data_IF_445546921085
#
_entry.id   IF_445546921085
#
_cell.length_a   1.000
_cell.length_b   1.000
_cell.length_c   1.000
_cell.angle_alpha   90.00
_cell.angle_beta   90.00
_cell.angle_gamma   90.00
#
_symmetry.space_group_name_H-M   'P 1'
#
loop_
_entity.id
_entity.type
_entity.pdbx_description
1 polymer ?
#
# COMPACT_ATOMS: atom_id res chain seq x y z
N UNK A 1 21.91 32.90 2.38
CA UNK A 1 22.27 31.67 2.38
C UNK A 1 20.79 31.07 1.69
N UNK A 2 20.28 31.11 0.34
CA UNK A 2 19.12 31.05 0.03
C UNK A 2 19.09 29.20 -0.41
N UNK A 3 18.01 28.93 0.10
CA UNK A 3 17.50 27.31 -0.25
C UNK A 3 16.84 27.25 -1.26
N UNK A 4 17.60 26.74 -2.23
CA UNK A 4 16.88 26.34 -3.53
C UNK A 4 16.04 25.40 -3.40
N UNK A 5 14.80 25.68 -3.46
CA UNK A 5 13.24 24.82 -3.40
C UNK A 5 13.69 23.85 -4.73
N UNK A 6 13.62 22.89 -4.82
CA UNK A 6 14.40 21.36 -5.84
C UNK A 6 12.66 21.56 -6.77
N UNK A 7 12.67 21.76 -7.92
CA UNK A 7 11.26 21.85 -8.73
C UNK A 7 10.35 20.15 -8.62
N UNK A 8 9.23 20.30 -8.56
CA UNK A 8 8.59 18.81 -8.70
C UNK A 8 8.84 18.58 -9.97
N UNK A 9 8.95 19.18 -10.89
CA UNK A 9 9.62 18.82 -12.57
C UNK A 9 11.27 18.13 -12.47
N UNK A 10 12.29 18.61 -11.77
CA UNK A 10 13.50 17.67 -11.78
C UNK A 10 13.55 16.32 -10.98
N UNK A 11 12.60 16.01 -9.90
CA UNK A 11 11.86 15.00 -9.45
C UNK A 11 11.41 13.85 -10.44
N UNK A 12 10.77 14.43 -10.78
CA UNK A 12 10.08 13.53 -11.92
C UNK A 12 11.19 13.20 -12.97
N UNK A 13 11.89 14.53 -13.63
CA UNK A 13 12.51 14.11 -14.45
C UNK A 13 13.80 13.08 -13.94
N UNK A 14 14.08 12.88 -13.03
CA UNK A 14 15.05 12.15 -11.86
C UNK A 14 14.47 10.76 -11.95
N UNK A 15 12.89 10.99 -11.39
CA UNK A 15 12.04 9.75 -11.92
C UNK A 15 12.08 9.00 -12.74
N UNK A 16 11.58 9.49 -14.31
CA UNK A 16 11.43 9.31 -15.37
C UNK A 16 13.06 8.67 -16.16
N UNK A 17 14.62 8.98 -15.33
CA UNK A 17 15.05 8.73 -15.95
C UNK A 17 16.19 7.28 -14.82
N UNK A 18 15.42 7.43 -13.69
CA UNK A 18 15.36 6.23 -12.94
C UNK A 18 14.26 5.03 -13.02
N UNK A 19 13.64 4.78 -14.43
CA UNK A 19 13.23 4.09 -14.49
C UNK A 19 12.08 3.63 -13.30
N UNK A 20 11.38 4.75 -12.60
CA UNK A 20 10.67 4.41 -11.35
C UNK A 20 9.35 5.22 -12.16
N UNK A 21 8.72 4.42 -12.70
CA UNK A 21 7.24 4.97 -13.14
C UNK A 21 6.27 4.75 -11.96
N UNK A 22 5.86 6.39 -11.94
CA UNK A 22 5.05 7.02 -10.93
C UNK A 22 3.80 6.20 -10.89
N UNK A 23 2.94 5.91 -9.61
CA UNK A 23 1.66 5.09 -9.57
C UNK A 23 1.72 3.87 -9.63
N UNK A 24 3.48 3.03 -9.31
CA UNK A 24 3.67 1.50 -9.89
C UNK A 24 4.33 0.99 -8.21
N UNK A 25 3.90 -0.09 -7.97
CA UNK A 25 4.53 -0.53 -7.22
C UNK A 25 5.24 -1.76 -6.91
N UNK A 26 6.75 -1.91 -6.58
CA UNK A 26 7.35 -3.31 -7.38
C UNK A 26 7.25 -4.06 -5.84
N UNK A 27 6.78 -5.22 -6.20
CA UNK A 27 6.29 -5.95 -4.79
C UNK A 27 6.82 -7.56 -5.23
N UNK A 28 7.52 -7.73 -3.66
CA UNK A 28 7.89 -9.35 -3.33
C UNK A 28 7.17 -9.87 -2.00
N UNK A 29 6.74 -10.75 -2.14
CA UNK A 29 5.55 -11.19 -0.87
C UNK A 29 6.25 -12.64 -0.45
N UNK A 30 6.41 -12.64 0.67
CA UNK A 30 6.74 -14.47 1.42
C UNK A 30 6.21 -13.97 2.53
N UNK A 31 5.77 -16.19 3.06
CA UNK A 31 5.23 -16.10 4.22
C UNK A 31 6.39 -16.59 5.13
N UNK A 32 6.29 -16.57 6.72
CA UNK A 32 7.30 -17.41 7.58
C UNK A 32 6.10 -18.20 8.65
N UNK A 33 6.68 -19.31 9.10
CA UNK A 33 5.90 -19.61 10.15
C UNK A 33 6.14 -18.85 11.35
N UNK A 34 5.50 -19.28 13.04
CA UNK A 34 5.22 -18.04 13.73
C UNK A 34 6.92 -18.62 14.52
N UNK A 35 7.50 -19.72 14.38
CA UNK A 35 8.18 -19.91 15.26
C UNK A 35 9.49 -19.88 14.59
N UNK A 36 9.90 -18.93 13.19
CA UNK A 36 10.52 -18.22 12.56
C UNK A 36 10.60 -16.69 12.84
N UNK A 37 9.54 -16.18 13.36
CA UNK A 37 9.32 -14.55 13.16
C UNK A 37 10.34 -13.93 13.87
N UNK A 38 10.97 -14.50 14.93
CA UNK A 38 11.77 -13.29 16.13
C UNK A 38 13.37 -13.61 15.09
N UNK A 39 13.77 -15.13 14.98
CA UNK A 39 14.74 -15.49 13.50
C UNK A 39 15.16 -14.23 12.52
N UNK A 40 13.55 -14.25 11.89
CA UNK A 40 13.53 -13.35 10.54
C UNK A 40 14.11 -11.72 11.43
N UNK A 41 13.16 -11.23 12.28
CA UNK A 41 13.36 -9.35 12.99
C UNK A 41 14.81 -9.81 13.47
N UNK A 42 15.42 -10.65 14.17
CA UNK A 42 16.70 -10.32 14.38
C UNK A 42 17.61 -9.99 13.23
N UNK A 43 17.35 -10.67 12.12
CA UNK A 43 17.81 -10.76 10.92
C UNK A 43 18.02 -9.54 10.06
N UNK A 44 16.53 -9.19 9.36
CA UNK A 44 16.69 -7.70 9.47
C UNK A 44 16.72 -6.90 10.12
N UNK A 45 17.02 -6.73 11.15
CA UNK A 45 17.83 -5.56 12.19
C UNK A 45 19.60 -5.29 12.13
N UNK A 46 19.99 -6.53 11.44
CA UNK A 46 21.08 -6.06 11.03
C UNK A 46 21.56 -6.09 9.48
N UNK A 47 20.12 -5.98 8.86
CA UNK A 47 20.51 -5.96 7.04
C UNK A 47 19.59 -4.23 6.58
N UNK A 48 18.74 -4.26 7.42
CA UNK A 48 18.25 -2.33 7.47
C UNK A 48 18.53 -1.34 7.78
N UNK A 49 18.45 -0.69 7.57
CA UNK A 49 18.67 1.01 7.95
C UNK A 49 18.77 1.78 9.47
N UNK A 50 17.38 0.65 9.87
CA UNK A 50 16.91 1.21 11.47
C UNK A 50 17.50 0.70 12.34
N UNK A 51 18.62 0.36 12.23
CA UNK A 51 19.51 -0.21 13.60
C UNK A 51 19.34 0.75 14.58
N UNK A 52 19.37 1.73 14.81
CA UNK A 52 19.48 2.69 15.90
C UNK A 52 18.14 2.79 16.79
N UNK A 53 17.33 2.50 16.41
CA UNK A 53 15.72 2.99 16.62
C UNK A 53 15.23 1.95 16.57
N UNK A 54 15.66 0.79 16.49
CA UNK A 54 15.15 -0.85 16.54
C UNK A 54 14.15 -0.85 15.44
N UNK A 55 12.70 -1.78 15.47
CA UNK A 55 12.22 -1.87 14.48
C UNK A 55 10.65 -1.10 14.74
N UNK A 56 10.20 -0.35 13.72
CA UNK A 56 9.04 0.43 14.12
C UNK A 56 7.74 -0.85 14.10
N UNK A 57 7.11 -0.46 14.93
CA UNK A 57 5.46 -1.10 15.19
C UNK A 57 4.89 -0.46 14.71
N UNK A 58 3.61 -0.84 13.97
CA UNK A 58 3.00 -0.49 13.33
C UNK A 58 1.32 -1.38 13.71
N UNK A 59 0.16 -0.55 13.72
CA UNK A 59 -0.99 -0.99 13.87
C UNK A 59 -1.81 -0.48 12.53
N UNK A 60 -2.58 -1.37 12.05
CA UNK A 60 -3.52 -0.83 11.05
C UNK A 60 -4.97 -1.51 10.68
N UNK A 61 -5.65 -0.38 11.28
CA UNK A 61 -6.88 -0.93 10.13
C UNK A 61 -7.17 -0.94 8.44
N UNK A 62 -7.31 -1.97 8.02
CA UNK A 62 -7.37 -2.08 6.71
C UNK A 62 -9.27 -3.07 6.09
N UNK A 63 -9.86 -1.73 5.56
CA UNK A 63 -11.52 -1.91 4.74
C UNK A 63 -11.24 -2.09 3.70
N UNK A 64 -12.22 -3.07 3.30
CA UNK A 64 -11.86 -3.26 1.69
C UNK A 64 -12.85 -3.17 1.51
N UNK A 65 -13.49 -2.30 0.46
CA UNK A 65 -14.76 -1.94 -0.32
C UNK A 65 -14.46 -2.21 -1.88
N UNK A 66 -15.73 -3.07 -2.68
CA UNK A 66 -16.13 -3.69 -3.84
C UNK A 66 -16.82 -2.53 -4.09
N UNK A 67 -16.90 -2.75 -5.65
CA UNK A 67 -18.06 -2.09 -6.51
C UNK A 67 -18.31 -3.44 -7.61
N UNK A 68 -19.41 -3.80 -7.50
CA UNK A 68 -20.32 -5.29 -8.35
C UNK A 68 -19.91 -4.50 -9.36
N UNK A 69 -19.38 -5.46 -10.76
CA UNK A 69 -19.75 -5.22 -11.96
C UNK A 69 -21.20 -4.75 -12.38
N UNK A 70 -21.10 -3.04 -12.99
CA UNK A 70 -22.93 -3.49 -13.37
C UNK A 70 -23.34 -4.01 -14.47
N UNK A 71 -24.10 -4.78 -14.37
CA UNK A 71 -24.61 -5.64 -15.32
C UNK A 71 -25.57 -5.08 -16.42
N UNK A 72 -24.90 -3.97 -17.21
CA UNK A 72 -25.78 -2.99 -17.82
C UNK A 72 -24.97 -1.79 -18.54
N UNK A 73 -23.87 -1.91 -17.65
CA UNK A 73 -23.11 -0.36 -18.23
C UNK A 73 -21.43 -1.26 -19.14
N UNK A 74 -22.01 -1.43 -20.26
CA UNK A 74 -21.08 -2.03 -21.71
C UNK A 74 -20.68 -0.58 -21.74
N UNK A 75 -19.16 -0.37 -21.02
CA UNK A 75 -18.03 0.18 -20.82
C UNK A 75 -17.74 0.07 -22.60
N UNK A 76 -17.61 1.08 -23.32
CA UNK A 76 -17.14 0.45 -25.02
C UNK A 76 -15.43 0.33 -24.78
N UNK A 77 -15.62 -0.73 -25.15
CA UNK A 77 -14.34 -1.40 -24.80
C UNK A 77 -13.56 -2.73 -23.58
N UNK A 78 -14.43 -2.80 -22.70
CA UNK A 78 -14.43 -3.76 -21.99
C UNK A 78 -14.76 -4.88 -22.85
N UNK A 79 -13.89 -5.85 -23.01
CA UNK A 79 -13.69 -7.39 -23.01
C UNK A 79 -14.65 -8.09 -22.06
N UNK A 80 -15.04 -9.63 -22.61
CA UNK A 80 -15.75 -10.41 -21.51
C UNK A 80 -14.77 -10.79 -20.43
N UNK A 81 -15.04 -10.31 -19.06
CA UNK A 81 -14.76 -10.45 -18.18
C UNK A 81 -14.24 -9.21 -16.97
N UNK A 82 -15.31 -8.57 -16.69
CA UNK A 82 -15.14 -7.51 -15.88
C UNK A 82 -15.11 -7.82 -14.07
N UNK A 83 -14.06 -7.50 -14.17
CA UNK A 83 -13.36 -7.71 -12.48
C UNK A 83 -13.70 -6.38 -11.85
N UNK A 84 -14.62 -6.91 -10.50
CA UNK A 84 -15.37 -5.90 -9.34
C UNK A 84 -14.14 -4.82 -9.17
N UNK A 85 -14.49 -3.64 -9.11
CA UNK A 85 -13.40 -2.27 -8.71
C UNK A 85 -13.65 -2.82 -7.45
N UNK A 86 -12.08 -2.39 -6.78
CA UNK A 86 -11.52 -2.24 -5.43
C UNK A 86 -10.81 -1.69 -4.54
N UNK A 87 -11.63 -0.89 -3.83
CA UNK A 87 -10.77 -0.17 -2.61
C UNK A 87 -10.64 -0.25 -1.34
N UNK A 88 -9.29 -0.19 -0.58
CA UNK A 88 -8.74 -0.21 0.46
C UNK A 88 -8.81 1.36 1.48
N UNK A 89 -9.23 1.09 2.16
CA UNK A 89 -9.00 2.29 2.85
C UNK A 89 -8.21 1.73 4.27
N UNK A 90 -7.32 2.26 4.56
CA UNK A 90 -6.01 2.06 5.64
C UNK A 90 -5.92 3.11 6.78
N UNK A 91 -6.02 2.74 7.82
CA UNK A 91 -6.08 3.78 8.95
C UNK A 91 -5.38 3.28 10.21
N UNK A 92 -3.83 4.05 10.25
CA UNK A 92 -3.15 3.77 11.10
C UNK A 92 -3.60 4.08 12.60
N UNK A 93 -3.49 2.84 13.48
CA UNK A 93 -3.90 2.78 14.88
C UNK A 93 -2.91 3.21 16.33
N UNK A 94 -1.47 3.11 15.69
CA UNK A 94 -0.26 3.01 16.47
C UNK A 94 -0.25 4.42 17.18
N UNK A 95 -0.51 5.96 16.95
CA UNK A 95 -0.28 6.59 17.43
C UNK A 95 -0.87 7.39 18.23
N UNK A 96 -0.26 8.11 19.36
CA UNK A 96 -0.60 8.15 21.08
C UNK A 96 -1.26 9.55 20.92
N UNK A 97 -2.01 9.92 22.01
CA UNK A 97 -2.48 10.62 21.69
C UNK A 97 -1.89 12.25 21.89
N UNK A 98 -1.04 12.88 21.79
CA UNK A 98 -0.06 13.36 21.06
C UNK A 98 0.74 13.91 19.95
N UNK A 99 0.03 12.77 19.10
CA UNK A 99 0.51 12.64 17.85
C UNK A 99 -0.86 12.94 17.04
N UNK A 100 -0.98 13.84 16.21
CA UNK A 100 -2.17 14.06 15.54
C UNK A 100 -2.95 13.23 14.42
N UNK A 101 -4.25 12.52 14.77
CA UNK A 101 -3.98 11.42 13.96
C UNK A 101 -4.24 11.38 12.82
N UNK A 102 -3.14 10.36 12.32
CA UNK A 102 -2.72 9.97 10.57
C UNK A 102 -3.48 10.37 9.64
N UNK A 103 -4.05 10.52 8.41
CA UNK A 103 -4.93 11.13 7.56
C UNK A 103 -5.36 9.36 7.27
N UNK A 104 -7.00 9.13 6.85
CA UNK A 104 -7.00 8.27 6.34
C UNK A 104 -6.73 7.67 5.19
N UNK A 105 -5.98 6.57 4.24
CA UNK A 105 -5.56 6.49 3.06
C UNK A 105 -6.52 5.52 1.97
N UNK A 106 -6.74 6.07 1.45
CA UNK A 106 -7.45 5.39 0.10
C UNK A 106 -6.29 4.77 -0.80
N UNK A 107 -7.04 3.49 -0.89
CA UNK A 107 -6.09 2.98 -2.07
C UNK A 107 -6.54 2.06 -2.94
N UNK A 108 -6.00 2.59 -4.25
CA UNK A 108 -6.62 1.55 -5.25
C UNK A 108 -5.36 1.04 -6.05
N UNK A 109 -5.70 -0.35 -6.07
CA UNK A 109 -4.08 -1.70 -6.43
C UNK A 109 -4.75 -1.48 -7.72
N UNK A 110 -4.31 -1.57 -8.82
CA UNK A 110 -4.55 -2.34 -10.29
C UNK A 110 -4.08 -3.96 -10.56
N UNK A 111 -4.49 -4.24 -11.47
CA UNK A 111 -4.19 -5.69 -11.75
C UNK A 111 -2.29 -5.79 -11.52
N UNK A 112 -2.45 -6.79 -12.03
CA UNK A 112 -0.50 -7.48 -11.63
C UNK A 112 -0.29 -6.89 -13.27
N UNK A 113 0.80 -6.68 -14.14
CA UNK A 113 0.98 -7.06 -15.32
C UNK A 113 1.92 -8.05 -15.40
N UNK A 114 1.01 -9.33 -15.61
CA UNK A 114 1.18 -11.03 -16.23
C UNK A 114 1.92 -10.53 -17.57
N UNK A 115 2.87 -10.65 -18.01
CA UNK A 115 3.15 -10.94 -19.66
C UNK A 115 4.72 -11.01 -19.26
N UNK A 116 5.66 -10.20 -18.52
CA UNK A 116 7.59 -10.47 -18.88
C UNK A 116 7.55 -11.53 -18.06
N UNK A 117 8.08 -12.57 -18.43
CA UNK A 117 8.55 -13.78 -17.75
C UNK A 117 10.15 -13.03 -17.68
N UNK A 118 10.86 -12.10 -18.10
CA UNK A 118 11.80 -11.61 -17.26
C UNK A 118 12.01 -10.94 -16.18
N UNK A 119 10.96 -10.44 -15.94
CA UNK A 119 10.58 -9.26 -14.52
C UNK A 119 10.39 -10.49 -13.04
N UNK A 120 11.33 -10.61 -12.30
CA UNK A 120 11.86 -10.93 -11.32
C UNK A 120 10.45 -10.35 -9.88
N UNK A 121 10.10 -9.09 -10.24
CA UNK A 121 9.09 -8.69 -9.18
C UNK A 121 7.83 -8.82 -9.62
N UNK A 122 7.03 -8.85 -8.83
CA UNK A 122 5.26 -8.24 -9.07
C UNK A 122 5.69 -6.89 -9.18
N UNK A 123 4.47 -6.42 -10.27
CA UNK A 123 4.51 -5.18 -10.41
C UNK A 123 3.14 -4.75 -10.77
N UNK A 124 2.62 -3.29 -10.49
CA UNK A 124 1.04 -3.52 -10.01
C UNK A 124 0.56 -1.71 -10.13
N UNK A 125 -0.35 -1.12 -10.75
CA UNK A 125 -0.43 0.11 -10.25
C UNK A 125 -0.89 0.48 -9.02
N UNK A 126 -0.58 1.06 -8.54
CA UNK A 126 -0.83 1.90 -7.16
C UNK A 126 -1.49 2.83 -7.05
N UNK A 127 -2.41 3.78 -6.13
CA UNK A 127 -2.57 5.19 -5.91
C UNK A 127 -3.43 5.00 -4.60
N UNK A 128 -2.56 6.13 -4.08
CA UNK A 128 -2.44 6.53 -2.57
C UNK A 128 -3.59 7.78 -2.27
N UNK A 129 -4.15 8.11 -1.77
CA UNK A 129 -4.68 9.10 -1.53
C UNK A 129 -5.69 9.46 -0.13
N UNK A 130 -4.47 10.59 1.10
CA UNK A 130 -5.16 10.85 2.08
C UNK A 130 -6.81 11.39 1.76
N UNK A 131 -7.76 11.15 2.83
CA UNK A 131 -8.77 11.19 2.91
C UNK A 131 -9.46 12.40 3.93
N UNK A 132 -10.76 12.14 4.28
CA UNK A 132 -11.32 12.53 5.65
C UNK A 132 -12.52 11.52 5.93
N UNK A 133 -12.51 11.71 7.11
CA UNK A 133 -12.96 10.44 7.82
C UNK A 133 -14.62 9.81 7.26
N UNK A 134 -15.39 10.78 6.76
CA UNK A 134 -16.39 10.48 5.55
C UNK A 134 -16.41 9.59 4.62
N UNK A 135 -15.27 9.33 4.08
CA UNK A 135 -14.50 8.26 3.00
C UNK A 135 -15.22 7.35 2.99
N UNK A 136 -16.06 6.90 4.05
CA UNK A 136 -16.62 5.26 4.01
C UNK A 136 -17.81 5.31 3.61
N UNK A 137 -18.71 6.34 4.36
CA UNK A 137 -20.00 6.80 3.83
C UNK A 137 -20.09 7.25 2.49
N UNK A 138 -18.66 8.29 1.69
CA UNK A 138 -18.80 8.32 0.55
C UNK A 138 -18.80 7.53 -0.48
N UNK A 139 -17.70 6.35 -0.15
CA UNK A 139 -17.97 4.78 -0.71
C UNK A 139 -18.88 4.18 -0.65
N UNK A 140 -20.13 4.24 0.09
CA UNK A 140 -21.66 3.59 0.11
C UNK A 140 -22.12 4.26 -0.74
N UNK A 141 -22.10 5.53 -0.57
CA UNK A 141 -23.18 6.30 -1.59
C UNK A 141 -23.20 5.73 -2.97
N UNK A 142 -21.21 6.16 -3.33
CA UNK A 142 -21.57 5.21 -4.50
C UNK A 142 -22.10 3.95 -4.84
N UNK A 143 -22.17 3.44 -3.95
CA UNK A 143 -22.38 1.99 -4.65
C UNK A 143 -21.86 0.62 -4.39
N UNK A 144 -20.49 0.65 -3.68
CA UNK A 144 -19.56 0.44 -3.04
C UNK A 144 -20.31 -0.76 -2.02
N UNK A 145 -19.54 -1.87 -1.80
CA UNK A 145 -20.26 -2.84 -0.44
C UNK A 145 -19.08 -3.57 0.00
N UNK A 146 -18.83 -3.08 1.47
CA UNK A 146 -18.33 -3.65 2.60
C UNK A 146 -17.60 -5.44 1.85
N UNK A 147 -16.70 -5.66 1.35
CA UNK A 147 -16.08 -6.98 1.11
C UNK A 147 -16.38 -7.95 2.63
N UNK A 148 -14.50 -6.98 3.71
CA UNK A 148 -14.00 -7.43 4.46
C UNK A 148 -13.19 -6.09 5.50
N UNK A 149 -12.68 -6.37 6.18
CA UNK A 149 -12.27 -5.60 7.27
C UNK A 149 -11.26 -6.26 7.70
N UNK A 150 -9.91 -6.21 8.19
CA UNK A 150 -8.53 -6.62 9.05
C UNK A 150 -7.75 -6.01 9.64
N UNK A 151 -7.11 -6.43 10.48
CA UNK A 151 -6.39 -5.88 11.33
C UNK A 151 -5.17 -6.32 11.17
N UNK A 152 -4.03 -4.90 11.33
CA UNK A 152 -2.48 -5.56 10.56
C UNK A 152 -1.60 -5.18 11.63
N UNK A 153 -1.46 -5.69 12.25
CA UNK A 153 0.26 -5.49 13.36
C UNK A 153 0.98 -6.41 12.62
N UNK A 154 2.35 -5.57 12.61
CA UNK A 154 3.69 -6.04 12.19
C UNK A 154 4.68 -5.06 12.71
N UNK A 155 5.40 -5.74 12.10
CA UNK A 155 6.72 -4.61 12.48
C UNK A 155 7.32 -3.86 10.67
N UNK A 156 7.78 -2.71 10.64
CA UNK A 156 7.93 -1.72 9.54
C UNK A 156 9.63 -1.48 9.62
N UNK A 157 10.20 -2.06 8.66
CA UNK A 157 12.18 -2.05 8.81
C UNK A 157 12.05 -0.92 6.95
N UNK A 158 13.07 -0.83 7.02
CA UNK A 158 13.61 0.42 6.16
C UNK A 158 15.02 -0.13 5.29
N UNK A 159 15.33 -0.20 4.11
CA UNK A 159 16.64 -0.42 3.51
C UNK A 159 16.93 0.07 2.31
N UNK A 160 17.58 1.83 2.16
CA UNK A 160 17.26 2.69 1.23
C UNK A 160 16.14 2.68 0.78
N UNK A 161 15.31 2.89 -0.22
CA UNK A 161 14.13 3.26 -0.63
C UNK A 161 13.26 1.79 -0.38
N UNK A 162 13.99 0.68 0.02
CA UNK A 162 13.05 -0.46 0.15
C UNK A 162 11.84 -0.35 1.41
N UNK A 163 10.64 -0.58 1.59
CA UNK A 163 9.90 -0.83 2.91
C UNK A 163 9.77 -2.07 2.91
N UNK A 164 10.13 -2.95 4.14
CA UNK A 164 9.97 -3.86 4.65
C UNK A 164 8.87 -4.45 5.48
N UNK A 165 7.89 -5.06 5.62
CA UNK A 165 6.93 -5.11 6.39
C UNK A 165 6.47 -6.38 6.82
N UNK A 166 6.89 -6.59 8.21
CA UNK A 166 6.25 -8.12 8.63
C UNK A 166 5.32 -8.45 9.32
N UNK A 167 4.14 -8.59 8.57
CA UNK A 167 2.49 -8.36 9.06
C UNK A 167 1.68 -9.69 9.21
N UNK A 168 1.55 -9.43 10.63
CA UNK A 168 0.44 -10.68 11.04
C UNK A 168 -1.29 -9.90 11.04
N UNK A 169 -2.10 -10.83 10.24
CA UNK A 169 -3.41 -10.50 10.09
C UNK A 169 -4.06 -11.24 11.31
N UNK A 170 -4.69 -9.93 12.31
CA UNK A 170 -5.78 -10.47 13.14
C UNK A 170 -7.29 -10.54 12.46
N UNK A 171 -8.02 -11.34 13.09
CA UNK A 171 -9.41 -11.44 12.97
C UNK A 171 -9.99 -10.22 14.24
#
# INVERSE_FOLDING_TARGET
>A
MSSQAVGVEDILSSALSGQIVPNREYLLQGSILDSACDVLLHRLRGLCDNVENGPENFQEHEIVFTLPPMSGASQPGAGPGQQPLTFRIRRALDQGPDQGAAPIMLRYVGNTEMGDKNRQTVVRTCIDVACSREVVEFLRELGFQLEYEVMLKGFLFRKGRMKITVTKACK
#
